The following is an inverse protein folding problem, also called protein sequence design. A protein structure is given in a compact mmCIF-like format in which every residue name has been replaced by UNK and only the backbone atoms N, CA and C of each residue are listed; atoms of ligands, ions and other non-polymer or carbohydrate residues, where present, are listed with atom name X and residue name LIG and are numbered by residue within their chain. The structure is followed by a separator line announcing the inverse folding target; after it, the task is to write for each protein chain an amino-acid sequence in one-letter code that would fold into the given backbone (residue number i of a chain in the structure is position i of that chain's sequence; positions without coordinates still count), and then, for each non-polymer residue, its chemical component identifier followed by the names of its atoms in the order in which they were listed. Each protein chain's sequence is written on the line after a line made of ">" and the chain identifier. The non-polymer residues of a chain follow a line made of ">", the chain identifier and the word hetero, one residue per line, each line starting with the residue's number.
data_IF_043973065565
#
_entry.id   IF_043973065565
#
_cell.length_a   1.000
_cell.length_b   1.000
_cell.length_c   1.000
_cell.angle_alpha   90.00
_cell.angle_beta   90.00
_cell.angle_gamma   90.00
#
_symmetry.space_group_name_H-M   'P 1'
#
loop_
_entity.id
_entity.type
_entity.pdbx_description
1 polymer ?
#
# COMPACT_ATOMS: atom_id res chain seq x y z
N UNK A 1 7.51 5.02 -19.87
CA UNK A 1 6.46 3.54 -19.90
C UNK A 1 6.60 3.05 -21.37
N UNK A 2 6.29 3.81 -22.86
CA UNK A 2 5.89 2.62 -23.70
C UNK A 2 6.79 2.67 -24.31
N UNK A 3 8.04 2.64 -24.29
CA UNK A 3 9.31 2.31 -24.83
C UNK A 3 9.81 0.62 -23.86
N UNK A 4 9.56 0.88 -22.63
CA UNK A 4 9.75 -0.07 -21.62
C UNK A 4 8.68 -1.46 -22.39
N UNK A 5 7.56 -1.13 -22.04
CA UNK A 5 6.41 -1.93 -22.57
C UNK A 5 6.68 -2.75 -23.74
N UNK A 6 6.72 -1.69 -24.68
CA UNK A 6 7.12 -2.41 -26.01
C UNK A 6 8.45 -3.04 -26.61
N UNK A 7 9.44 -3.32 -25.05
CA UNK A 7 10.88 -3.66 -25.17
C UNK A 7 10.10 -5.19 -24.72
N UNK A 8 9.28 -5.14 -23.70
CA UNK A 8 8.25 -6.34 -22.78
C UNK A 8 7.61 -6.76 -23.65
N UNK A 9 7.28 -6.80 -24.76
CA UNK A 9 6.32 -6.80 -25.66
C UNK A 9 7.43 -7.94 -26.50
N UNK A 10 8.58 -7.07 -27.07
CA UNK A 10 9.64 -7.98 -28.30
C UNK A 10 10.01 -9.27 -27.43
N UNK A 11 9.81 -9.50 -26.01
CA UNK A 11 9.74 -10.95 -25.32
C UNK A 11 8.67 -11.57 -24.66
N UNK A 12 7.38 -11.34 -25.31
CA UNK A 12 6.23 -11.83 -24.66
C UNK A 12 6.17 -11.59 -23.26
N UNK A 13 6.80 -10.79 -22.47
CA UNK A 13 6.63 -10.74 -20.96
C UNK A 13 5.74 -9.60 -20.80
N UNK A 14 4.70 -8.63 -21.10
CA UNK A 14 3.87 -6.94 -21.47
C UNK A 14 2.95 -8.39 -20.57
N UNK A 15 2.48 -9.65 -20.37
CA UNK A 15 0.97 -9.86 -19.74
C UNK A 15 1.79 -10.58 -18.40
N UNK A 16 3.26 -10.31 -17.98
CA UNK A 16 3.49 -11.48 -16.79
C UNK A 16 4.31 -9.87 -16.15
N UNK A 17 4.78 -8.73 -16.57
CA UNK A 17 5.52 -7.70 -15.88
C UNK A 17 4.87 -6.06 -16.70
N UNK A 18 3.82 -5.94 -15.56
CA UNK A 18 3.45 -4.88 -16.05
C UNK A 18 4.03 -3.71 -15.49
N UNK A 19 4.23 -2.32 -16.68
CA UNK A 19 4.38 -1.28 -16.45
C UNK A 19 3.80 -0.22 -16.02
N UNK A 20 4.11 0.01 -14.80
CA UNK A 20 3.19 1.14 -14.34
C UNK A 20 4.08 2.42 -13.63
N UNK A 21 3.68 3.29 -12.70
CA UNK A 21 4.71 4.61 -12.29
C UNK A 21 3.76 5.15 -10.68
N UNK A 22 4.50 5.27 -9.53
CA UNK A 22 4.21 5.14 -8.77
C UNK A 22 4.10 6.50 -8.47
N UNK A 23 3.02 7.02 -7.33
CA UNK A 23 2.62 8.40 -6.91
C UNK A 23 2.82 8.72 -6.01
N UNK A 24 2.96 9.76 -5.05
CA UNK A 24 2.40 10.53 -4.13
C UNK A 24 1.04 10.10 -3.96
N UNK A 25 0.22 10.13 -3.10
CA UNK A 25 -1.28 10.63 -2.73
C UNK A 25 -1.38 12.08 -2.72
N UNK A 26 -0.83 12.94 -2.38
CA UNK A 26 -0.86 14.20 -3.40
C UNK A 26 -0.98 14.72 -4.71
N UNK A 27 -1.00 13.51 -5.31
CA UNK A 27 -1.65 13.49 -6.70
C UNK A 27 -3.03 14.24 -6.64
N UNK A 28 -3.84 13.81 -5.58
CA UNK A 28 -5.30 14.08 -5.10
C UNK A 28 -5.62 15.85 -4.82
N UNK A 29 -6.44 16.34 -5.22
CA UNK A 29 -6.83 17.77 -4.91
C UNK A 29 -7.94 17.38 -4.02
N UNK A 30 -8.80 16.21 -3.75
CA UNK A 30 -9.51 16.11 -2.83
C UNK A 30 -9.66 14.75 -2.38
N UNK A 31 -9.76 14.27 -1.12
CA UNK A 31 -9.54 12.68 -0.60
C UNK A 31 -10.55 12.41 0.65
N UNK A 32 -11.38 13.74 0.79
CA UNK A 32 -12.09 13.60 1.94
C UNK A 32 -13.93 14.51 1.70
N UNK A 33 -14.51 13.98 2.03
CA UNK A 33 -14.63 12.32 2.09
C UNK A 33 -14.22 11.53 0.78
N UNK A 34 -14.01 10.27 1.16
CA UNK A 34 -13.01 9.21 0.07
C UNK A 34 -14.01 9.76 -1.17
N UNK A 35 -15.41 9.51 -1.33
CA UNK A 35 -16.38 9.78 -2.31
C UNK A 35 -16.14 10.78 -3.40
N UNK A 36 -15.56 11.87 -2.58
CA UNK A 36 -15.09 13.07 -3.26
C UNK A 36 -13.51 13.19 -3.84
N UNK A 37 -12.98 12.09 -3.88
CA UNK A 37 -11.77 11.82 -4.58
C UNK A 37 -11.93 12.02 -5.93
N UNK A 38 -10.94 13.54 -6.46
CA UNK A 38 -10.00 13.48 -7.16
C UNK A 38 -8.99 13.71 -7.39
N UNK A 39 -8.42 13.93 -8.69
CA UNK A 39 -7.03 14.28 -9.53
C UNK A 39 -6.85 15.73 -9.37
N UNK A 40 -5.66 16.50 -8.84
CA UNK A 40 -5.09 17.39 -8.61
C UNK A 40 -4.99 17.63 -10.47
N UNK A 41 -5.36 19.35 -11.17
CA UNK A 41 -5.34 19.93 -12.24
C UNK A 41 -3.76 19.12 -12.62
N UNK A 42 -3.35 18.52 -13.54
CA UNK A 42 -2.11 18.04 -14.18
C UNK A 42 -2.44 18.07 -15.55
N UNK A 43 -0.88 18.07 -16.09
CA UNK A 43 -1.15 17.86 -17.65
C UNK A 43 -0.21 16.74 -18.14
N UNK A 44 -0.30 15.81 -16.92
CA UNK A 44 0.26 14.14 -17.45
C UNK A 44 -0.41 13.57 -17.35
N UNK A 45 -1.80 13.40 -16.03
CA UNK A 45 -2.64 12.30 -15.06
C UNK A 45 -3.14 12.05 -16.24
N UNK A 46 -3.77 12.70 -17.39
CA UNK A 46 -4.25 11.70 -18.22
C UNK A 46 -3.86 10.82 -19.22
N UNK A 47 -2.47 10.95 -19.53
CA UNK A 47 -1.78 10.22 -20.34
C UNK A 47 -1.43 9.48 -19.77
N UNK A 48 -1.17 9.46 -18.63
CA UNK A 48 -0.45 8.36 -17.71
C UNK A 48 -1.70 7.16 -17.53
N UNK A 49 -3.03 7.67 -17.33
CA UNK A 49 -4.19 6.83 -17.25
C UNK A 49 -4.44 6.17 -18.22
N UNK A 50 -4.46 6.80 -19.88
CA UNK A 50 -4.78 6.15 -20.56
C UNK A 50 -3.66 4.96 -21.11
N UNK A 51 -2.53 5.16 -21.06
CA UNK A 51 -1.57 4.32 -21.01
C UNK A 51 -2.00 2.82 -20.28
N UNK A 52 -1.85 3.38 -18.75
CA UNK A 52 -2.15 2.14 -17.65
C UNK A 52 -3.25 1.21 -18.51
N UNK A 53 -4.48 1.87 -18.49
CA UNK A 53 -5.79 1.03 -19.52
C UNK A 53 -5.57 0.60 -20.32
N UNK A 54 -4.66 1.33 -21.55
CA UNK A 54 -4.24 0.52 -22.27
C UNK A 54 -3.88 -0.83 -22.47
N UNK A 55 -2.90 -0.71 -21.55
CA UNK A 55 -1.79 -2.24 -20.94
C UNK A 55 -2.36 -3.19 -19.55
N UNK A 56 -3.59 -2.75 -19.09
CA UNK A 56 -4.10 -3.53 -17.45
C UNK A 56 -3.14 -3.24 -16.99
N UNK A 57 -2.83 -2.29 -16.88
CA UNK A 57 -1.73 -1.88 -15.43
C UNK A 57 -2.31 -1.35 -14.41
N UNK A 58 -1.81 -1.57 -13.51
CA UNK A 58 -2.28 -1.34 -12.02
C UNK A 58 -2.04 0.79 -11.85
N UNK A 59 -2.60 1.12 -10.89
CA UNK A 59 -2.10 2.92 -10.53
C UNK A 59 -1.79 2.62 -9.27
N UNK A 60 -0.48 2.90 -9.22
CA UNK A 60 0.65 2.76 -8.16
C UNK A 60 0.48 3.86 -7.31
N UNK A 61 0.14 3.94 -5.71
CA UNK A 61 0.42 4.97 -5.01
C UNK A 61 1.13 4.92 -3.57
N UNK A 62 1.94 5.64 -3.14
CA UNK A 62 2.43 5.71 -1.95
C UNK A 62 1.37 6.46 -0.80
N UNK A 63 0.55 5.84 -0.04
CA UNK A 63 -0.43 6.37 1.01
C UNK A 63 -0.16 6.24 2.40
N UNK A 64 0.33 6.81 3.46
CA UNK A 64 0.66 7.22 4.45
C UNK A 64 -0.42 7.75 5.50
N UNK A 65 -1.18 7.06 6.08
CA UNK A 65 -1.61 7.69 7.37
C UNK A 65 -1.27 8.42 8.15
N UNK A 66 0.37 8.40 8.26
CA UNK A 66 1.28 9.26 9.36
C UNK A 66 1.34 10.62 8.74
N UNK A 67 1.25 11.10 7.52
CA UNK A 67 1.24 12.03 7.78
C UNK A 67 0.01 13.06 8.10
N UNK A 68 -1.10 12.29 7.66
CA UNK A 68 -2.75 13.13 8.22
C UNK A 68 -2.65 13.38 9.50
N UNK A 69 -1.75 12.35 9.87
CA UNK A 69 -1.86 12.29 11.66
C UNK A 69 -1.19 13.30 12.16
N UNK A 70 0.57 13.44 11.79
CA UNK A 70 1.58 14.49 11.66
C UNK A 70 1.40 15.99 11.59
N UNK A 71 0.28 16.23 10.99
CA UNK A 71 -0.12 17.30 10.25
C UNK A 71 -0.82 17.51 11.12
N UNK A 72 -2.01 16.71 11.36
CA UNK A 72 -3.02 17.28 12.41
C UNK A 72 -3.73 16.16 13.88
N UNK A 73 -2.31 15.79 14.89
CA UNK A 73 -2.74 15.04 16.03
C UNK A 73 -3.91 15.25 16.87
N UNK A 74 -4.09 16.45 16.70
CA UNK A 74 -5.71 16.39 17.24
C UNK A 74 -6.74 16.66 16.43
N UNK A 75 -6.84 16.38 15.28
CA UNK A 75 -8.08 16.40 14.49
C UNK A 75 -8.31 14.91 13.74
N UNK A 76 -7.15 14.15 13.45
CA UNK A 76 -6.72 12.96 13.45
C UNK A 76 -6.82 11.89 14.30
N UNK A 77 -7.87 10.62 14.59
CA UNK A 77 -7.59 10.32 15.49
C UNK A 77 -6.30 9.08 15.32
N UNK A 78 -5.64 9.17 16.57
CA UNK A 78 -4.55 7.69 16.64
C UNK A 78 -4.91 6.42 16.22
N UNK A 79 -6.24 6.03 16.65
CA UNK A 79 -6.92 4.82 16.55
C UNK A 79 -7.25 4.54 15.08
N UNK A 80 -7.59 5.75 14.34
CA UNK A 80 -8.05 5.16 12.62
C UNK A 80 -6.73 5.18 12.06
N UNK A 81 -6.05 6.21 12.27
CA UNK A 81 -4.53 5.85 11.39
C UNK A 81 -4.04 5.06 11.63
N UNK A 82 -3.85 3.94 12.74
CA UNK A 82 -3.26 2.66 13.52
C UNK A 82 -4.22 1.61 13.24
N UNK A 83 -5.29 1.54 12.37
CA UNK A 83 -5.97 0.27 11.90
C UNK A 83 -6.55 0.01 13.50
N UNK A 84 -6.93 0.74 14.54
CA UNK A 84 -7.20 0.17 15.96
C UNK A 84 -9.15 0.41 15.51
N UNK A 85 -9.70 -0.34 15.04
CA UNK A 85 -10.71 -0.65 14.80
C UNK A 85 -11.83 -1.04 15.87
N UNK A 86 -13.26 -1.13 16.10
CA UNK A 86 -14.21 -1.26 16.90
C UNK A 86 -13.76 -2.77 17.57
N UNK A 87 -13.19 -3.60 16.86
CA UNK A 87 -12.77 -5.06 17.43
C UNK A 87 -11.26 -4.85 18.80
N UNK A 88 -10.92 -3.73 18.66
CA UNK A 88 -9.63 -2.91 19.51
C UNK A 88 -10.49 -3.36 20.85
N UNK A 89 -10.11 -3.29 21.97
CA UNK A 89 -10.82 -3.19 23.21
C UNK A 89 -10.48 -1.46 23.60
N UNK A 90 -11.32 -0.82 23.77
CA UNK A 90 -11.43 0.36 23.85
C UNK A 90 -10.94 1.95 22.92
N UNK A 91 -10.86 1.32 21.61
CA UNK A 91 -10.74 1.83 20.74
C UNK A 91 -11.64 1.83 19.77
N UNK A 92 -12.41 3.52 19.50
CA UNK A 92 -13.43 3.43 18.52
C UNK A 92 -13.51 4.85 17.66
N UNK A 93 -12.84 4.44 16.76
CA UNK A 93 -12.57 5.76 15.72
C UNK A 93 -13.12 5.31 14.38
N UNK A 94 -14.60 5.30 13.67
CA UNK A 94 -14.72 5.34 12.34
C UNK A 94 -14.87 6.60 11.79
N UNK A 95 -14.52 6.61 10.66
CA UNK A 95 -15.12 7.71 9.97
C UNK A 95 -16.36 7.53 9.04
N UNK A 96 -17.30 8.05 8.89
CA UNK A 96 -18.61 7.74 7.89
C UNK A 96 -18.49 9.05 7.09
N UNK A 97 -18.61 8.48 5.63
CA UNK A 97 -18.74 9.12 4.49
C UNK A 97 -20.13 9.59 4.03
N UNK A 98 -19.98 11.17 4.71
CA UNK A 98 -21.26 11.60 4.25
C UNK A 98 -22.38 11.53 3.44
N UNK A 99 -21.21 11.54 2.10
CA UNK A 99 -22.23 11.31 0.85
C UNK A 99 -22.72 10.35 0.43
N UNK A 100 -22.24 9.18 1.04
CA UNK A 100 -22.06 7.21 0.47
C UNK A 100 -22.70 6.84 1.74
N UNK A 101 -22.51 7.27 2.94
CA UNK A 101 -23.17 6.84 4.09
C UNK A 101 -21.73 5.26 4.29
N UNK A 102 -21.09 4.97 3.45
CA UNK A 102 -19.69 4.26 4.02
C UNK A 102 -19.08 4.34 4.91
N UNK A 103 -18.62 3.75 5.74
CA UNK A 103 -18.18 3.51 7.19
C UNK A 103 -16.77 3.08 6.79
N UNK A 104 -15.96 4.04 7.36
CA UNK A 104 -14.31 3.41 6.82
C UNK A 104 -13.63 3.60 8.51
N UNK A 105 -13.24 1.82 9.07
CA UNK A 105 -12.52 1.80 10.43
C UNK A 105 -11.31 2.03 10.30
N UNK A 106 -10.46 2.35 9.18
CA UNK A 106 -9.05 2.99 9.06
C UNK A 106 -8.76 3.92 7.80
N UNK A 107 -7.83 4.34 8.11
CA UNK A 107 -7.12 5.65 7.48
C UNK A 107 -6.97 5.14 6.27
N UNK A 108 -5.97 3.90 5.58
CA UNK A 108 -5.98 3.51 4.46
C UNK A 108 -6.12 3.22 3.13
N UNK A 109 -8.02 2.03 3.78
CA UNK A 109 -9.04 2.28 3.20
C UNK A 109 -9.33 3.33 2.48
N UNK A 110 -9.76 4.59 3.27
CA UNK A 110 -10.19 5.58 3.00
C UNK A 110 -9.44 6.02 2.41
N UNK A 111 -7.91 6.57 2.05
CA UNK A 111 -7.27 6.67 0.93
C UNK A 111 -7.62 6.26 -0.16
N UNK A 112 -7.41 4.66 -0.39
CA UNK A 112 -7.47 4.21 -1.88
C UNK A 112 -8.61 4.08 -2.21
N UNK A 113 -10.17 4.23 -1.46
CA UNK A 113 -11.27 4.64 -2.27
C UNK A 113 -11.01 5.94 -2.54
N UNK A 114 -10.58 7.24 -2.00
CA UNK A 114 -10.13 8.12 -2.18
C UNK A 114 -9.93 8.32 -3.74
N UNK A 115 -8.94 7.24 -4.37
CA UNK A 115 -8.01 7.11 -5.33
C UNK A 115 -9.02 6.16 -6.35
N UNK A 116 -9.65 5.69 -6.00
CA UNK A 116 -10.40 4.45 -6.79
C UNK A 116 -11.77 5.84 -7.21
N UNK A 117 -11.95 6.47 -6.52
CA UNK A 117 -13.33 7.34 -7.07
C UNK A 117 -12.15 8.76 -7.85
N UNK A 118 -11.46 8.93 -7.34
CA UNK A 118 -10.52 9.39 -8.77
C UNK A 118 -10.65 9.14 -9.64
N UNK A 119 -9.76 7.70 -10.25
CA UNK A 119 -9.80 7.13 -11.50
C UNK A 119 -11.28 6.65 -11.79
N UNK A 120 -12.54 6.90 -11.13
CA UNK A 120 -14.00 6.62 -12.15
C UNK A 120 -14.40 7.84 -12.38
N UNK A 121 -14.45 9.16 -11.82
CA UNK A 121 -14.40 10.42 -12.20
C UNK A 121 -13.89 10.55 -12.98
N UNK A 122 -12.66 9.50 -13.64
CA UNK A 122 -11.38 10.22 -14.78
C UNK A 122 -12.31 8.86 -15.99
N UNK A 123 -13.08 8.02 -16.13
CA UNK A 123 -13.40 6.91 -16.31
C UNK A 123 -12.95 5.59 -17.02
N UNK A 124 -12.35 5.67 -15.24
CA UNK A 124 -10.98 4.38 -15.53
C UNK A 124 -11.35 3.44 -14.40
N UNK A 125 -13.03 3.26 -13.95
CA UNK A 125 -13.36 2.36 -12.99
C UNK A 125 -12.97 0.66 -12.69
N UNK A 126 -12.29 0.48 -14.13
CA UNK A 126 -11.91 -0.91 -13.84
C UNK A 126 -10.42 -0.76 -13.70
N UNK A 127 -9.78 0.15 -13.43
CA UNK A 127 -8.38 0.16 -12.68
C UNK A 127 -7.95 -0.17 -11.22
N UNK A 128 -7.41 -1.44 -11.71
CA UNK A 128 -6.52 -1.72 -10.08
C UNK A 128 -6.12 -0.71 -9.04
N UNK A 129 -5.64 -0.70 -8.33
CA UNK A 129 -4.87 0.20 -7.69
C UNK A 129 -3.91 -0.58 -6.55
N UNK A 130 -2.51 -0.35 -6.23
CA UNK A 130 -2.00 -0.91 -5.96
C UNK A 130 -0.77 0.06 -4.28
N UNK A 131 -0.94 -0.10 -3.38
CA UNK A 131 -0.19 0.64 -2.70
C UNK A 131 0.80 0.38 -2.55
N UNK A 132 2.13 1.57 -3.02
CA UNK A 132 3.23 0.98 -3.62
C UNK A 132 3.71 0.82 -2.54
N UNK A 133 3.81 2.11 -1.53
CA UNK A 133 4.34 2.71 -0.48
C UNK A 133 3.37 2.93 0.43
N UNK A 134 3.50 2.36 1.90
CA UNK A 134 3.13 2.46 3.19
C UNK A 134 3.98 2.38 4.76
N UNK A 135 3.81 2.73 5.13
CA UNK A 135 4.48 2.70 6.52
C UNK A 135 4.40 3.67 7.90
N UNK A 136 5.16 3.88 8.77
CA UNK A 136 5.19 4.40 9.56
C UNK A 136 6.18 4.51 10.58
N UNK A 137 6.94 5.69 10.80
CA UNK A 137 8.38 5.81 11.44
C UNK A 137 8.49 5.77 12.68
N UNK A 138 9.48 4.31 13.54
CA UNK A 138 9.79 4.40 14.41
C UNK A 138 10.59 4.91 15.52
N UNK A 139 11.21 6.42 14.75
CA UNK A 139 11.51 8.08 15.36
C UNK A 139 11.25 9.02 14.59
N UNK A 140 10.96 10.07 15.08
CA UNK A 140 11.21 11.49 14.14
C UNK A 140 12.01 11.96 15.10
N UNK A 141 11.59 13.78 14.23
CA UNK A 141 11.96 15.02 15.22
C UNK A 141 10.79 15.41 16.10
N UNK A 142 11.05 16.49 17.00
CA UNK A 142 9.96 17.30 18.08
C UNK A 142 8.87 17.64 17.33
N UNK A 143 8.61 17.88 16.37
CA UNK A 143 7.39 17.85 15.55
C UNK A 143 6.74 16.75 14.79
N UNK A 144 7.40 15.58 14.78
CA UNK A 144 6.54 14.15 14.46
C UNK A 144 5.94 13.78 14.89
N UNK A 145 5.23 14.07 15.22
CA UNK A 145 3.85 13.37 16.01
C UNK A 145 3.84 12.16 16.06
N UNK A 146 3.81 11.07 16.15
CA UNK A 146 2.94 9.69 16.48
C UNK A 146 4.23 8.81 16.02
N UNK A 147 5.38 9.62 15.63
CA UNK A 147 6.62 9.22 15.28
C UNK A 147 7.36 8.08 16.70
N UNK A 148 6.83 6.64 16.84
CA UNK A 148 7.52 6.48 17.90
C UNK A 148 7.83 4.86 17.76
N UNK A 149 8.57 3.69 18.41
CA UNK A 149 8.51 2.56 18.03
C UNK A 149 6.58 1.68 18.33
N UNK A 150 6.52 2.18 19.56
CA UNK A 150 4.99 1.69 19.38
C UNK A 150 3.98 1.71 18.47
N UNK A 151 4.11 2.88 18.34
CA UNK A 151 2.97 3.27 16.77
C UNK A 151 3.75 2.75 15.62
N UNK A 152 5.26 2.99 15.07
CA UNK A 152 4.79 2.05 14.34
C UNK A 152 4.78 0.30 13.99
N UNK A 153 5.22 -0.80 15.44
CA UNK A 153 4.70 -1.01 15.59
C UNK A 153 2.86 -1.89 15.15
N UNK A 154 2.48 -0.85 15.95
CA UNK A 154 0.90 -1.33 16.05
C UNK A 154 0.86 -0.80 14.26
N UNK A 155 0.59 -0.18 13.49
CA UNK A 155 0.71 0.15 12.15
C UNK A 155 0.95 -1.10 11.21
N UNK A 156 2.40 -1.35 11.13
CA UNK A 156 2.84 -2.11 10.13
C UNK A 156 2.33 -3.51 10.71
N UNK A 157 1.88 -4.28 12.36
CA UNK A 157 1.46 -5.07 12.94
C UNK A 157 -0.28 -5.57 12.17
N UNK A 158 -0.78 -4.51 12.36
CA UNK A 158 -1.97 -4.63 11.72
C UNK A 158 -2.35 -4.64 10.32
N UNK A 159 -1.67 -3.58 9.73
CA UNK A 159 -1.51 -3.80 8.17
C UNK A 159 -1.51 -4.99 7.81
N UNK A 160 -0.26 -5.87 8.22
CA UNK A 160 -0.27 -7.34 7.70
C UNK A 160 -1.49 -8.12 7.90
N UNK A 161 -2.24 -8.31 9.34
CA UNK A 161 -3.17 -8.76 9.72
C UNK A 161 -4.53 -8.36 8.77
N UNK A 162 -4.40 -6.58 7.93
CA UNK A 162 -5.44 -6.37 7.06
C UNK A 162 -5.29 -6.73 5.86
N UNK A 163 -4.28 -6.73 5.53
CA UNK A 163 -3.32 -7.61 4.31
C UNK A 163 -3.89 -9.47 4.43
N UNK A 164 -4.03 -9.94 5.23
CA UNK A 164 -4.14 -11.36 5.77
C UNK A 164 -5.90 -11.66 5.54
N UNK A 165 -6.66 -10.43 5.73
CA UNK A 165 -8.33 -11.03 4.98
C UNK A 165 -8.41 -11.14 4.04
N UNK A 166 -8.10 -10.98 3.28
CA UNK A 166 -8.27 -10.56 1.79
C UNK A 166 -9.30 -9.82 1.42
N UNK A 167 -10.02 -9.09 2.00
CA UNK A 167 -10.67 -8.05 1.95
C UNK A 167 -10.35 -6.94 1.19
N UNK A 168 -11.36 -6.11 0.10
CA UNK A 168 -11.36 -4.92 -0.80
C UNK A 168 -11.56 -4.02 -0.07
N UNK A 169 -11.62 -2.62 -0.54
CA UNK A 169 -12.09 -1.48 0.71
C UNK A 169 -13.84 -1.29 0.87
N UNK A 170 -14.08 -0.66 1.66
CA UNK A 170 -15.44 -0.44 2.05
C UNK A 170 -16.34 -0.10 0.35
N UNK A 171 -15.95 0.74 -0.54
CA UNK A 171 -16.66 0.98 -1.26
C UNK A 171 -15.77 0.32 -2.61
N UNK A 172 -14.74 -0.40 -2.59
CA UNK A 172 -14.47 -1.54 -3.75
C UNK A 172 -14.60 -2.92 -3.13
N UNK A 173 -14.88 -3.78 -1.96
CA UNK A 173 -15.06 -4.66 -1.38
C UNK A 173 -14.75 -6.39 -2.59
N UNK A 174 -14.85 -5.83 -3.70
CA UNK A 174 -14.56 -6.93 -4.75
C UNK A 174 -12.93 -7.04 -5.44
N UNK A 175 -12.37 -5.90 -5.02
CA UNK A 175 -10.87 -5.21 -5.62
C UNK A 175 -9.78 -6.23 -4.70
N UNK A 176 -8.79 -6.57 -5.16
CA UNK A 176 -7.88 -7.13 -4.28
C UNK A 176 -7.59 -5.98 -3.42
N UNK A 177 -7.06 -5.59 -2.19
CA UNK A 177 -6.24 -5.00 -1.05
C UNK A 177 -4.81 -5.57 -1.64
N UNK A 178 -3.17 -4.51 -2.27
CA UNK A 178 -2.58 -4.85 -2.56
C UNK A 178 -1.54 -3.58 -1.35
N UNK A 179 -0.57 -4.21 -0.81
CA UNK A 179 0.33 -2.76 -0.42
C UNK A 179 1.78 -3.47 -0.01
N UNK A 180 2.70 -2.60 -0.22
CA UNK A 180 4.18 -2.66 0.10
C UNK A 180 4.80 -2.04 1.46
N UNK A 181 5.01 -2.90 2.27
CA UNK A 181 5.80 -1.75 3.19
C UNK A 181 6.91 -1.43 3.34
N UNK A 182 7.03 0.12 3.29
CA UNK A 182 8.03 1.03 3.26
C UNK A 182 8.34 1.06 5.10
N UNK A 183 9.86 0.22 5.46
CA UNK A 183 10.53 -0.13 4.16
C UNK A 183 11.30 -1.16 5.22
N UNK A 184 11.94 -2.07 3.85
CA UNK A 184 12.93 -3.49 5.01
C UNK A 184 13.86 -3.09 5.77
N UNK A 185 14.77 -2.12 5.70
CA UNK A 185 16.05 -0.93 6.65
C UNK A 185 15.71 -0.08 6.93
N UNK A 186 16.24 0.66 7.77
CA UNK A 186 16.45 1.95 8.53
C UNK A 186 17.46 2.21 7.59
N UNK A 187 16.77 3.43 7.46
CA UNK A 187 18.18 3.87 5.47
C UNK A 187 18.71 5.69 6.24
N UNK A 188 20.07 4.71 6.84
CA UNK A 188 20.54 6.55 7.87
C UNK A 188 21.09 7.66 6.35
N UNK A 189 20.83 7.39 5.59
CA UNK A 189 21.80 8.08 4.66
C UNK A 189 20.54 8.67 3.74
N UNK A 190 19.50 8.50 3.97
CA UNK A 190 18.33 9.15 3.60
C UNK A 190 18.12 10.97 4.03
N UNK A 191 18.04 11.76 3.48
CA UNK A 191 18.13 13.42 3.78
C UNK A 191 16.83 13.64 3.97
N UNK A 192 16.95 14.90 4.80
CA UNK A 192 15.46 15.36 5.24
C UNK A 192 14.95 14.84 7.10
N UNK A 193 13.84 15.17 7.48
CA UNK A 193 13.39 14.82 8.94
C UNK A 193 13.61 13.47 9.53
N UNK A 194 14.14 13.59 10.48
CA UNK A 194 14.32 12.67 11.26
C UNK A 194 13.40 11.35 11.23
N UNK A 195 12.42 11.09 10.63
CA UNK A 195 11.35 10.18 10.55
C UNK A 195 12.08 9.26 9.11
N UNK A 196 12.33 9.93 8.15
CA UNK A 196 13.01 9.00 6.56
C UNK A 196 14.13 8.12 7.09
N UNK A 197 14.87 7.87 8.13
CA UNK A 197 16.68 7.29 8.58
C UNK A 197 15.08 6.22 9.53
N UNK A 198 14.12 5.85 9.76
CA UNK A 198 13.39 5.11 11.10
C UNK A 198 12.35 4.67 10.41
N UNK A 199 12.10 3.98 9.02
CA UNK A 199 10.95 3.80 8.65
C UNK A 199 11.21 2.04 8.82
N UNK A 200 12.18 1.42 8.71
CA UNK A 200 12.70 -0.14 8.49
C UNK A 200 11.94 -0.78 9.66
N UNK A 201 11.26 -2.09 9.05
CA UNK A 201 11.52 -3.34 9.90
C UNK A 201 12.77 -3.62 10.79
N UNK A 202 13.73 -3.39 10.37
CA UNK A 202 14.72 -3.91 10.57
C UNK A 202 15.83 -2.78 10.75
N UNK A 203 16.95 -2.73 11.42
CA UNK A 203 18.09 -2.47 11.91
C UNK A 203 18.93 -2.52 10.59
N UNK A 204 19.83 -1.86 9.83
CA UNK A 204 21.11 -2.38 9.19
C UNK A 204 21.75 -3.74 9.53
N UNK A 205 21.81 -4.26 10.99
CA UNK A 205 22.57 -5.10 11.18
C UNK A 205 21.21 -6.53 10.89
N UNK A 206 20.20 -6.10 10.63
CA UNK A 206 19.45 -7.52 10.31
C UNK A 206 18.47 -7.77 11.69
N UNK A 207 19.18 -7.28 13.06
CA UNK A 207 18.02 -6.84 13.95
C UNK A 207 16.58 -6.35 13.61
N UNK A 208 15.68 -6.79 14.70
CA UNK A 208 14.12 -6.22 14.22
C UNK A 208 14.41 -4.80 15.34
N UNK A 209 13.46 -3.20 14.58
CA UNK A 209 13.34 -2.42 15.23
C UNK A 209 12.21 -2.79 16.06
N UNK A 210 11.25 -3.71 16.21
CA UNK A 210 10.16 -3.75 17.37
C UNK A 210 9.29 -5.04 16.21
N UNK A 211 8.60 -6.20 17.19
CA UNK A 211 8.24 -7.06 16.96
C UNK A 211 6.83 -6.78 15.73
N UNK A 212 6.88 -7.04 14.70
CA UNK A 212 5.71 -7.16 13.53
C UNK A 212 4.36 -8.22 13.20
N UNK A 213 4.67 -9.75 13.80
CA UNK A 213 4.15 -10.59 14.20
C UNK A 213 4.02 -11.65 13.17
N UNK A 214 5.22 -11.74 12.38
CA UNK A 214 6.16 -12.54 11.62
C UNK A 214 6.97 -13.25 12.09
N UNK A 215 6.60 -14.16 13.15
CA UNK A 215 7.29 -15.55 13.37
C UNK A 215 8.26 -16.17 12.07
N UNK A 216 9.11 -16.67 12.72
CA UNK A 216 10.04 -17.07 11.80
C UNK A 216 9.34 -18.68 11.35
N UNK A 217 10.01 -18.79 10.04
CA UNK A 217 8.76 -18.81 9.37
C UNK A 217 7.93 -19.49 9.54
N UNK A 218 6.75 -18.85 8.37
CA UNK A 218 5.16 -19.34 8.08
C UNK A 218 5.49 -21.11 7.95
N UNK A 219 5.00 -21.79 8.83
CA UNK A 219 4.31 -23.14 8.92
C UNK A 219 3.21 -22.67 7.69
N UNK A 220 3.24 -22.84 6.61
CA UNK A 220 2.40 -22.98 5.58
C UNK A 220 1.78 -24.17 5.22
N UNK A 221 0.64 -24.59 6.38
CA UNK A 221 -0.61 -25.60 5.54
C UNK A 221 -0.48 -25.12 4.42
N UNK A 222 0.11 -25.32 3.24
CA UNK A 222 -1.13 -26.19 2.31
C UNK A 222 -2.05 -26.56 2.27
N UNK A 223 -3.32 -25.90 2.21
CA UNK A 223 -4.94 -26.72 1.48
C UNK A 223 -4.51 -26.58 0.18
N UNK A 224 -4.04 -28.10 -0.04
CA UNK A 224 -4.35 -28.92 -1.68
C UNK A 224 -5.29 -28.62 -2.27
N UNK A 225 -5.99 -28.32 -2.80
CA UNK A 225 -7.31 -28.17 -3.37
C UNK A 225 -6.74 -29.25 -4.52
N UNK A 226 -7.24 -30.80 -3.76
CA UNK A 226 -7.34 -31.84 -4.60
C UNK A 226 -8.40 -31.85 -6.14
N UNK A 227 -7.02 -31.31 -7.36
CA UNK A 227 -7.62 -32.33 -8.67
C UNK A 227 -6.88 -33.14 -8.94
N UNK A 228 -8.29 -34.24 -9.05
CA UNK A 228 -8.10 -35.85 -9.35
C UNK A 228 -7.34 -35.65 -10.72
N UNK A 229 -5.91 -36.00 -11.18
CA UNK A 229 -5.45 -36.37 -12.18
C UNK A 229 -4.35 -37.64 -12.64
N UNK A 230 -4.89 -38.54 -12.18
CA UNK A 230 -4.07 -39.46 -12.27
C UNK A 230 -2.73 -40.28 -13.24
N UNK A 231 -1.51 -40.20 -12.73
CA UNK A 231 -0.88 -40.94 -14.39
C UNK A 231 0.77 -40.04 -13.90
N UNK A 232 1.83 -40.90 -13.44
CA UNK A 232 3.47 -40.77 -14.20
C UNK A 232 3.94 -40.00 -12.60
N UNK A 233 5.00 -40.90 -12.27
CA UNK A 233 5.89 -40.51 -11.32
C UNK A 233 7.31 -39.79 -12.01
N UNK A 234 7.97 -38.73 -10.89
CA UNK A 234 8.75 -38.06 -11.47
C UNK A 234 8.87 -37.03 -12.71
N UNK A 235 8.42 -36.18 -11.95
CA UNK A 235 8.81 -34.44 -12.42
C UNK A 235 7.93 -33.66 -11.78
N UNK A 236 7.48 -33.40 -10.66
CA UNK A 236 6.37 -32.29 -10.70
C UNK A 236 7.45 -31.25 -9.42
N UNK A 237 7.17 -30.45 -9.94
CA UNK A 237 6.60 -28.44 -9.66
C UNK A 237 7.47 -28.16 -8.97
N UNK A 238 8.22 -27.03 -9.55
CA UNK A 238 8.76 -26.14 -8.77
C UNK A 238 7.59 -24.59 -8.74
N UNK A 239 7.17 -24.79 -7.30
CA UNK A 239 5.80 -23.92 -7.28
C UNK A 239 6.72 -23.13 -6.25
N UNK A 240 7.15 -21.74 -7.20
CA UNK A 240 8.17 -20.43 -6.87
C UNK A 240 6.79 -19.69 -6.51
N UNK A 241 6.88 -19.56 -4.76
CA UNK A 241 6.70 -17.97 -3.97
C UNK A 241 7.52 -17.65 -4.54
N UNK A 242 7.01 -16.33 -5.66
CA UNK A 242 8.05 -15.48 -5.94
C UNK A 242 7.98 -14.44 -4.91
N UNK A 243 9.16 -14.38 -3.59
CA UNK A 243 9.40 -13.12 -3.30
C UNK A 243 9.79 -12.13 -4.61
N UNK A 244 9.13 -11.91 -5.05
CA UNK A 244 9.28 -10.75 -6.02
C UNK A 244 10.58 -9.42 -4.83
N UNK A 245 11.23 -10.12 -4.24
CA UNK A 245 12.01 -8.45 -4.39
C UNK A 245 12.12 -7.43 -5.75
N UNK A 246 11.46 -7.20 -5.82
CA UNK A 246 11.12 -6.28 -7.01
C UNK A 246 12.25 -5.01 -6.27
N UNK A 247 13.41 -5.22 -6.90
CA UNK A 247 13.83 -3.79 -7.48
C UNK A 247 13.48 -2.87 -7.91
N UNK A 248 12.58 -2.21 -7.31
CA UNK A 248 12.10 -0.62 -7.54
C UNK A 248 13.44 -0.35 -7.27
N UNK A 249 14.21 -0.14 -8.60
CA UNK A 249 14.99 1.60 -8.36
C UNK A 249 13.46 2.62 -8.10
N UNK A 250 13.64 3.02 -6.42
CA UNK A 250 13.14 3.98 -6.24
C UNK A 250 14.24 5.22 -6.59
N UNK A 251 14.49 5.85 -7.08
CA UNK A 251 15.11 6.91 -6.93
C UNK A 251 13.88 7.99 -6.65
N UNK A 252 13.61 7.84 -4.99
CA UNK A 252 13.22 8.52 -4.61
C UNK A 252 14.31 9.88 -3.86
N UNK A 253 14.53 10.69 -4.73
CA UNK A 253 15.06 12.12 -4.84
C UNK A 253 13.50 12.99 -4.77
N UNK A 254 13.27 13.74 -4.07
CA UNK A 254 12.44 15.09 -3.79
C UNK A 254 11.18 13.98 -4.12
N UNK A 255 10.06 13.64 -3.04
CA UNK A 255 8.77 13.87 -2.76
C UNK A 255 8.86 13.66 -1.22
N UNK A 256 8.98 14.77 -0.58
CA UNK A 256 8.36 15.61 0.67
C UNK A 256 8.75 16.97 0.84
#
# INVERSE_FOLDING_TARGET
>A
MRNLYAALSSFSLQDKIFISTAHSLAVLSSSYPPSAGAFAPSTYMTQILQFLAMTNAPFMVNAYPFFAYKGSPSGVSLQYVLFQTIQTPNAVSIVTDSSTGLVYQNMLDAQVDAVYCALEAMGYANMEVIVSETGWPSAGDPDEAGANIPNAQAYNSNLIKRLATGEGTPAHPSKPFQAYIFALFNEDRKPGPKSERHYGLFNPDGSRVYDFGLDSPLAYTIHSLSSAASGYPYLSTIHTLQFVVLAVFLFSWYMY
#
